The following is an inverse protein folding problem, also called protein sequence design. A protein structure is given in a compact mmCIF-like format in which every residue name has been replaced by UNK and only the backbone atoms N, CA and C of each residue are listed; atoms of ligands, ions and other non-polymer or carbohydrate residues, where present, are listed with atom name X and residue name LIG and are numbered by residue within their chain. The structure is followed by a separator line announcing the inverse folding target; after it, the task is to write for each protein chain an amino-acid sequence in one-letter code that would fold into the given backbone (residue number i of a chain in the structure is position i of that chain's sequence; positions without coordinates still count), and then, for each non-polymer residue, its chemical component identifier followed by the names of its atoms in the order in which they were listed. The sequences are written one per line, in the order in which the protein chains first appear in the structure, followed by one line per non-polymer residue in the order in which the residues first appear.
data_IF_719318049661
#
_entry.id   IF_719318049661
#
_cell.length_a   1.000
_cell.length_b   1.000
_cell.length_c   1.000
_cell.angle_alpha   90.00
_cell.angle_beta   90.00
_cell.angle_gamma   90.00
#
_symmetry.space_group_name_H-M   'P 1'
#
loop_
_entity.id
_entity.type
_entity.pdbx_description
1 polymer ?
#
# COMPACT_ATOMS: atom_id res chain seq x y z
N UNK A 1 -57.77 17.80 -54.22
CA UNK A 1 -56.69 18.33 -55.54
C UNK A 1 -55.69 18.99 -54.19
N UNK A 2 -54.91 18.05 -54.31
CA UNK A 2 -53.94 16.93 -55.24
C UNK A 2 -52.68 16.64 -54.57
N UNK A 3 -52.47 15.44 -54.14
CA UNK A 3 -51.74 14.15 -53.71
C UNK A 3 -49.88 15.28 -54.01
N UNK A 4 -49.11 15.14 -53.84
CA UNK A 4 -48.04 14.57 -54.09
C UNK A 4 -47.12 13.60 -52.95
N UNK A 5 -46.59 12.63 -53.20
CA UNK A 5 -45.92 11.62 -52.23
C UNK A 5 -44.12 12.26 -52.73
N UNK A 6 -43.54 12.08 -51.34
CA UNK A 6 -42.23 11.91 -51.88
C UNK A 6 -41.38 10.73 -50.45
N UNK A 7 -41.01 9.55 -50.63
CA UNK A 7 -40.10 8.83 -50.54
C UNK A 7 -39.10 9.56 -49.75
N UNK A 8 -38.11 9.10 -49.01
CA UNK A 8 -36.87 9.67 -48.53
C UNK A 8 -36.15 7.86 -47.75
N UNK A 9 -35.54 7.36 -48.41
CA UNK A 9 -35.40 5.93 -48.03
C UNK A 9 -34.41 6.12 -46.66
N UNK A 10 -34.50 5.15 -46.27
CA UNK A 10 -33.46 4.63 -44.60
C UNK A 10 -32.13 4.46 -45.90
N UNK A 11 -31.21 5.02 -45.07
CA UNK A 11 -29.62 4.77 -45.14
C UNK A 11 -28.99 4.49 -43.48
N UNK A 12 -29.22 3.09 -42.87
CA UNK A 12 -28.32 2.77 -42.30
C UNK A 12 -27.09 2.60 -42.44
N UNK A 13 -26.36 3.86 -42.15
CA UNK A 13 -25.04 3.74 -41.97
C UNK A 13 -24.26 2.99 -40.59
N UNK A 14 -24.02 2.10 -41.43
CA UNK A 14 -23.01 0.17 -40.59
C UNK A 14 -21.42 1.33 -40.01
N UNK A 15 -21.67 2.30 -39.07
CA UNK A 15 -20.63 2.47 -38.41
C UNK A 15 -19.53 0.95 -38.19
N UNK A 16 -18.40 1.16 -38.49
CA UNK A 16 -17.60 0.23 -38.63
C UNK A 16 -16.74 0.00 -36.95
N UNK A 17 -16.89 -1.37 -37.07
CA UNK A 17 -16.26 -1.66 -35.17
C UNK A 17 -15.30 -1.35 -34.95
N UNK A 18 -14.11 -0.72 -35.84
CA UNK A 18 -13.44 -0.14 -35.34
C UNK A 18 -13.18 1.66 -35.07
N UNK A 19 -14.96 2.31 -35.23
CA UNK A 19 -14.38 3.31 -34.72
C UNK A 19 -15.05 3.59 -33.30
N UNK A 20 -15.54 2.49 -32.36
CA UNK A 20 -15.96 2.24 -31.36
C UNK A 20 -14.85 2.21 -29.97
N UNK A 21 -13.10 1.68 -30.25
CA UNK A 21 -12.50 1.71 -29.96
C UNK A 21 -11.71 2.16 -29.10
N UNK A 22 -11.89 3.93 -30.23
CA UNK A 22 -11.06 5.38 -29.80
C UNK A 22 -11.71 6.05 -28.88
N UNK A 23 -12.99 5.99 -28.64
CA UNK A 23 -13.39 7.10 -27.80
C UNK A 23 -14.30 6.41 -26.36
N UNK A 24 -14.27 5.56 -25.78
CA UNK A 24 -14.38 5.05 -24.80
C UNK A 24 -13.00 5.79 -23.50
N UNK A 25 -12.23 5.19 -23.77
CA UNK A 25 -11.05 5.39 -22.88
C UNK A 25 -10.53 7.20 -22.14
N UNK A 26 -11.77 8.15 -22.24
CA UNK A 26 -12.16 9.28 -22.16
C UNK A 26 -12.62 9.59 -21.16
N UNK A 27 -13.73 8.51 -20.69
CA UNK A 27 -14.59 9.17 -19.55
C UNK A 27 -14.91 8.09 -18.60
N UNK A 28 -14.33 7.21 -17.97
CA UNK A 28 -14.33 6.45 -17.01
C UNK A 28 -12.54 6.72 -16.23
N UNK A 29 -13.18 7.30 -15.42
CA UNK A 29 -11.56 7.86 -13.96
C UNK A 29 -11.67 6.71 -13.52
N UNK A 30 -10.24 6.08 -14.17
CA UNK A 30 -9.59 5.13 -13.79
C UNK A 30 -8.02 5.57 -13.23
N UNK A 31 -8.06 5.80 -12.13
CA UNK A 31 -6.67 6.74 -11.74
C UNK A 31 -5.47 5.71 -11.53
N UNK A 32 -5.17 4.83 -10.95
CA UNK A 32 -4.37 3.98 -10.92
C UNK A 32 -3.99 3.23 -11.56
N UNK A 33 -4.92 2.52 -12.33
CA UNK A 33 -4.22 1.19 -13.33
C UNK A 33 -3.40 1.69 -14.70
N UNK A 34 -4.02 3.23 -14.97
CA UNK A 34 -3.61 3.95 -16.19
C UNK A 34 -2.30 4.36 -16.23
N UNK A 35 -1.70 4.88 -14.82
CA UNK A 35 -0.58 5.61 -15.27
C UNK A 35 0.99 4.81 -14.55
N UNK A 36 0.52 3.32 -14.39
CA UNK A 36 1.59 2.18 -14.58
C UNK A 36 1.34 1.70 -15.67
N UNK A 37 1.84 2.70 -17.39
CA UNK A 37 2.06 2.26 -18.17
C UNK A 37 2.78 0.62 -17.98
N UNK A 38 2.20 -0.16 -17.85
CA UNK A 38 2.46 -1.40 -18.63
C UNK A 38 3.02 -1.39 -19.73
N UNK A 39 4.50 -0.94 -19.75
CA UNK A 39 5.01 -0.87 -21.19
C UNK A 39 4.85 -2.62 -21.04
N UNK A 40 4.11 -3.16 -21.68
CA UNK A 40 4.56 -4.65 -22.39
C UNK A 40 6.03 -4.86 -22.37
N UNK A 41 6.55 -5.93 -21.55
CA UNK A 41 8.08 -6.14 -21.50
C UNK A 41 8.42 -6.41 -23.08
N UNK A 42 9.41 -5.69 -23.65
CA UNK A 42 9.66 -6.09 -24.99
C UNK A 42 9.74 -7.65 -25.26
N UNK A 43 9.50 -7.71 -26.29
CA UNK A 43 9.38 -8.96 -27.26
C UNK A 43 10.40 -9.82 -26.83
N UNK A 44 10.00 -11.09 -26.20
CA UNK A 44 11.51 -11.76 -26.03
C UNK A 44 12.36 -12.47 -27.48
N UNK A 45 13.52 -11.96 -27.61
CA UNK A 45 14.50 -12.24 -28.58
C UNK A 45 13.83 -13.97 -29.04
N UNK A 46 14.13 -14.06 -30.36
CA UNK A 46 13.83 -15.58 -30.58
C UNK A 46 15.02 -16.50 -29.87
N UNK A 47 14.39 -17.37 -29.74
CA UNK A 47 15.24 -18.64 -29.05
C UNK A 47 15.44 -17.92 -27.35
N UNK A 48 15.20 -17.18 -26.33
CA UNK A 48 15.26 -16.80 -25.22
C UNK A 48 14.04 -17.85 -24.72
N UNK A 49 14.74 -18.45 -23.59
CA UNK A 49 14.03 -19.77 -22.76
C UNK A 49 13.78 -18.61 -21.45
N UNK A 50 12.59 -18.20 -21.01
CA UNK A 50 12.18 -17.60 -19.91
C UNK A 50 13.21 -18.73 -18.50
N UNK A 51 13.35 -18.25 -17.83
CA UNK A 51 13.75 -18.42 -16.84
C UNK A 51 12.75 -18.51 -16.32
N UNK A 52 12.64 -19.60 -15.34
CA UNK A 52 11.43 -20.03 -14.49
C UNK A 52 11.05 -18.91 -13.34
N UNK A 53 10.07 -19.03 -12.72
CA UNK A 53 9.44 -17.76 -12.77
C UNK A 53 10.33 -17.91 -11.31
N UNK A 54 11.01 -16.69 -10.91
CA UNK A 54 12.10 -16.11 -9.67
C UNK A 54 11.16 -17.28 -8.29
N UNK A 55 11.44 -17.60 -7.67
CA UNK A 55 11.10 -18.19 -5.67
C UNK A 55 10.31 -17.13 -5.40
N UNK A 56 9.71 -17.60 -4.80
CA UNK A 56 8.52 -16.56 -3.80
C UNK A 56 9.19 -16.30 -2.85
N UNK A 57 10.57 -17.04 -2.26
CA UNK A 57 11.08 -16.94 -1.39
C UNK A 57 12.55 -16.48 -1.45
N UNK A 58 13.40 -15.98 -0.49
CA UNK A 58 14.71 -15.31 -0.93
C UNK A 58 15.75 -15.13 0.32
N UNK A 59 16.34 -14.68 0.38
CA UNK A 59 17.63 -14.46 1.39
C UNK A 59 18.21 -15.70 2.06
N UNK A 60 18.91 -15.28 3.05
CA UNK A 60 19.74 -15.91 3.46
C UNK A 60 19.96 -16.50 5.06
N UNK A 61 19.50 -15.10 6.00
CA UNK A 61 19.37 -14.12 7.00
C UNK A 61 19.01 -15.25 8.41
N UNK A 62 18.93 -15.05 9.27
CA UNK A 62 18.04 -15.78 10.57
C UNK A 62 16.36 -14.60 10.56
N UNK A 63 16.67 -13.61 10.29
CA UNK A 63 14.80 -13.16 10.48
C UNK A 63 13.76 -13.44 9.39
N UNK A 64 12.87 -14.44 10.12
CA UNK A 64 11.98 -14.92 9.33
C UNK A 64 10.80 -13.40 8.72
N UNK A 65 10.75 -13.30 7.32
CA UNK A 65 9.80 -12.59 7.01
C UNK A 65 8.65 -12.53 6.21
N UNK A 66 7.56 -12.88 6.11
CA UNK A 66 6.44 -13.35 5.65
C UNK A 66 5.89 -11.72 4.68
N UNK A 67 6.13 -11.40 3.60
CA UNK A 67 6.04 -10.27 3.21
C UNK A 67 4.56 -11.13 2.64
N UNK A 68 3.84 -9.64 2.73
CA UNK A 68 2.46 -9.30 2.03
C UNK A 68 2.34 -8.70 1.39
N UNK A 69 2.02 -9.08 -0.04
CA UNK A 69 1.54 -8.10 -0.64
C UNK A 69 -0.14 -8.36 -1.81
N UNK A 70 -0.67 -7.01 -2.04
CA UNK A 70 -2.51 -7.41 -2.76
C UNK A 70 -2.19 -5.83 -3.74
N UNK A 71 -2.77 -6.07 -4.93
CA UNK A 71 -3.44 -4.94 -5.41
C UNK A 71 -2.39 -4.18 -6.89
N UNK A 72 -2.17 -4.19 -5.83
CA UNK A 72 -0.74 -2.53 -6.73
C UNK A 72 0.01 -3.31 -7.70
N UNK A 73 0.20 -3.35 -9.02
CA UNK A 73 1.12 -4.19 -9.51
C UNK A 73 2.60 -3.38 -9.42
N UNK A 74 3.63 -4.46 -8.87
CA UNK A 74 5.23 -3.83 -9.11
C UNK A 74 6.02 -4.32 -9.41
N UNK A 75 7.22 -3.91 -9.84
CA UNK A 75 8.37 -4.80 -9.98
C UNK A 75 9.17 -5.55 -9.08
N UNK A 76 8.27 -6.66 -9.28
CA UNK A 76 8.81 -8.10 -8.20
C UNK A 76 9.81 -8.38 -8.38
N UNK A 77 10.74 -8.56 -9.70
CA UNK A 77 11.88 -8.89 -9.71
C UNK A 77 13.32 -7.83 -9.09
N UNK A 78 12.50 -6.29 -9.14
CA UNK A 78 13.63 -5.71 -8.66
C UNK A 78 13.53 -5.16 -7.07
N UNK A 79 11.95 -5.53 -6.79
CA UNK A 79 11.81 -5.25 -5.40
C UNK A 79 12.59 -6.84 -4.32
N UNK A 80 12.38 -7.93 -5.17
CA UNK A 80 12.96 -8.88 -4.21
C UNK A 80 14.09 -8.73 -4.66
N UNK A 81 14.99 -8.21 -5.79
CA UNK A 81 16.70 -8.34 -5.42
C UNK A 81 16.95 -7.37 -4.26
N UNK A 82 15.86 -6.14 -4.36
CA UNK A 82 16.38 -5.65 -3.73
C UNK A 82 16.46 -6.03 -2.04
N UNK A 83 15.55 -6.45 -1.23
CA UNK A 83 15.62 -8.01 -0.05
C UNK A 83 15.91 -8.84 -0.06
N UNK A 84 16.51 -9.15 -1.07
CA UNK A 84 17.41 -10.44 -1.39
C UNK A 84 19.37 -9.89 -0.99
N UNK A 85 19.19 -8.33 -1.24
CA UNK A 85 20.33 -7.92 -0.19
C UNK A 85 20.58 -7.78 1.11
N UNK A 86 19.49 -7.93 1.58
CA UNK A 86 19.35 -7.94 3.18
C UNK A 86 19.85 -9.52 3.79
N UNK A 87 21.55 -9.56 4.14
CA UNK A 87 21.71 -10.50 4.62
C UNK A 87 21.29 -10.87 6.16
N UNK A 88 20.67 -10.22 6.93
CA UNK A 88 19.77 -10.52 8.00
C UNK A 88 18.73 -11.41 7.51
N UNK A 89 18.10 -11.06 6.48
CA UNK A 89 16.39 -11.64 6.61
C UNK A 89 16.62 -13.10 5.92
N UNK A 90 15.62 -13.89 5.71
CA UNK A 90 15.13 -14.90 4.52
C UNK A 90 13.60 -14.69 4.79
N UNK A 91 13.01 -14.49 3.72
CA UNK A 91 11.75 -13.97 2.99
C UNK A 91 10.67 -14.99 2.49
N UNK A 92 9.47 -15.12 2.92
CA UNK A 92 8.63 -15.96 2.00
C UNK A 92 7.30 -14.78 1.43
N UNK A 93 6.87 -14.86 -0.06
CA UNK A 93 5.92 -13.89 -0.04
C UNK A 93 4.73 -14.69 -0.50
N UNK A 94 3.40 -13.88 0.27
CA UNK A 94 1.88 -14.57 0.03
C UNK A 94 1.21 -13.30 0.12
N UNK A 95 0.32 -13.96 -1.45
CA UNK A 95 -0.72 -12.57 -1.57
C UNK A 95 -1.99 -12.97 -0.77
N UNK A 96 -2.81 -11.65 -1.02
CA UNK A 96 -3.90 -12.14 -0.66
C UNK A 96 -4.83 -12.47 -1.95
N UNK A 97 -5.99 -13.31 -1.30
CA UNK A 97 -6.66 -13.47 0.04
C UNK A 97 -5.87 -14.62 0.58
N UNK A 98 -5.24 -15.28 -0.03
CA UNK A 98 -4.76 -16.13 0.88
C UNK A 98 -3.43 -15.57 2.22
N UNK A 99 -2.77 -14.57 1.79
CA UNK A 99 -1.98 -14.16 2.81
C UNK A 99 -2.99 -13.75 4.41
N UNK A 100 -4.46 -13.99 4.08
CA UNK A 100 -4.90 -13.77 5.59
C UNK A 100 -5.31 -14.85 6.48
N UNK A 101 -4.64 -16.06 6.16
CA UNK A 101 -4.56 -17.59 6.70
C UNK A 101 -3.63 -17.08 7.31
N UNK A 102 -2.27 -16.32 7.43
CA UNK A 102 -1.12 -15.90 7.89
C UNK A 102 -1.53 -14.61 9.41
N UNK A 103 -2.92 -14.37 9.54
CA UNK A 103 -3.37 -13.98 10.55
C UNK A 103 -3.53 -14.51 11.97
N UNK A 104 -3.77 -16.24 11.51
CA UNK A 104 -3.66 -17.04 12.25
C UNK A 104 -2.53 -17.39 13.44
N UNK A 105 -2.21 -17.20 14.80
CA UNK A 105 -1.35 -17.36 15.47
C UNK A 105 0.25 -18.81 15.09
N UNK A 106 -0.89 -19.62 14.49
CA UNK A 106 0.06 -20.87 14.69
C UNK A 106 0.33 -20.84 12.96
N UNK A 107 -0.45 -20.51 11.99
CA UNK A 107 0.15 -20.43 10.58
C UNK A 107 0.75 -19.27 10.61
N UNK A 108 1.21 -18.18 11.48
CA UNK A 108 2.60 -17.08 11.73
C UNK A 108 3.44 -17.62 12.31
N UNK A 109 3.28 -18.50 13.23
CA UNK A 109 4.63 -19.05 14.12
C UNK A 109 6.24 -19.33 13.19
N UNK A 110 6.09 -19.76 12.38
CA UNK A 110 7.43 -19.64 11.78
C UNK A 110 8.20 -18.51 11.87
N UNK A 111 7.25 -16.97 11.27
CA UNK A 111 7.76 -15.96 11.16
C UNK A 111 8.34 -15.03 12.27
N UNK A 112 9.27 -13.90 12.20
CA UNK A 112 9.65 -13.18 13.23
C UNK A 112 8.98 -11.76 12.96
N UNK A 113 8.75 -11.26 11.49
CA UNK A 113 8.18 -10.19 11.15
C UNK A 113 6.85 -10.30 10.11
N UNK A 114 5.79 -9.96 10.07
CA UNK A 114 4.77 -9.69 8.85
C UNK A 114 5.28 -8.30 8.29
N UNK A 115 5.34 -8.08 7.00
CA UNK A 115 5.88 -7.17 6.79
C UNK A 115 4.65 -6.96 5.49
N UNK A 116 3.89 -5.69 5.44
CA UNK A 116 2.96 -5.71 4.52
C UNK A 116 3.11 -4.29 3.28
N UNK A 117 2.93 -5.29 2.13
CA UNK A 117 2.75 -3.81 1.06
C UNK A 117 1.81 -3.82 0.36
N UNK A 118 0.58 -4.18 1.06
CA UNK A 118 -0.69 -4.83 -0.16
C UNK A 118 -1.72 -3.38 0.46
N UNK A 119 -2.27 -3.12 -0.62
CA UNK A 119 -3.31 -1.68 -1.04
C UNK A 119 -4.58 -2.35 -1.06
N UNK A 120 -5.74 -2.52 -0.53
CA UNK A 120 -6.89 -2.32 -0.65
C UNK A 120 -7.18 -3.93 -0.54
N UNK A 121 -6.41 -4.45 0.63
CA UNK A 121 -6.91 -5.84 0.89
C UNK A 121 -8.36 -6.23 1.66
N UNK A 122 -9.01 -5.50 2.02
CA UNK A 122 -10.23 -5.86 1.87
C UNK A 122 -11.25 -5.07 0.99
N UNK A 123 -10.84 -4.99 -0.13
CA UNK A 123 -11.71 -4.85 -1.78
C UNK A 123 -11.16 -6.22 -2.84
N UNK A 124 -12.45 -6.00 -3.31
CA UNK A 124 -12.57 -7.05 -4.65
C UNK A 124 -12.55 -6.08 -5.37
N UNK A 125 -12.27 -6.33 -7.06
CA UNK A 125 -12.22 -5.29 -8.15
C UNK A 125 -12.78 -6.41 -9.34
N UNK A 126 -14.12 -6.51 -9.31
CA UNK A 126 -14.80 -7.20 -10.59
C UNK A 126 -15.23 -6.20 -11.81
N UNK A 127 -15.03 -6.58 -13.01
CA UNK A 127 -15.34 -6.08 -13.96
C UNK A 127 -16.63 -6.34 -14.72
N UNK A 128 -17.43 -5.61 -14.74
CA UNK A 128 -18.94 -6.37 -15.31
C UNK A 128 -19.18 -5.95 -16.75
N UNK A 129 -20.25 -6.70 -17.38
CA UNK A 129 -19.95 -6.89 -18.65
C UNK A 129 -20.26 -5.74 -19.44
N UNK A 130 -20.76 -4.31 -18.58
CA UNK A 130 -20.50 -3.20 -19.40
C UNK A 130 -18.65 -2.87 -19.29
N UNK A 131 -18.23 -3.31 -18.97
CA UNK A 131 -16.75 -3.25 -18.82
C UNK A 131 -16.11 -2.04 -17.52
N UNK A 132 -17.24 -1.79 -17.06
CA UNK A 132 -17.08 -1.02 -15.87
C UNK A 132 -16.54 -2.04 -14.60
N UNK A 133 -15.53 -1.50 -13.85
CA UNK A 133 -15.09 -2.52 -12.51
C UNK A 133 -15.78 -1.48 -11.55
N UNK A 134 -16.44 -2.56 -10.81
CA UNK A 134 -17.31 -2.67 -9.18
C UNK A 134 -15.94 -2.90 -8.61
N UNK A 135 -16.29 -2.13 -7.73
CA UNK A 135 -15.36 -2.05 -6.61
C UNK A 135 -15.64 -2.54 -4.96
N UNK A 136 -15.77 -3.49 -4.48
CA UNK A 136 -16.92 -3.89 -3.18
C UNK A 136 -15.53 -4.11 -2.07
N UNK A 137 -16.17 -3.39 -1.10
CA UNK A 137 -15.48 -3.08 -0.13
C UNK A 137 -16.41 -4.86 0.86
N UNK A 138 -14.96 -5.81 1.64
CA UNK A 138 -15.48 -6.42 1.74
C UNK A 138 -15.21 -6.66 3.71
N UNK A 139 -16.14 -6.80 4.72
CA UNK A 139 -15.51 -6.66 5.92
C UNK A 139 -14.97 -8.09 6.20
N UNK A 140 -13.48 -8.02 7.37
CA UNK A 140 -12.91 -9.33 7.71
C UNK A 140 -13.89 -9.77 8.12
N UNK A 141 -13.66 -11.52 7.85
CA UNK A 141 -14.53 -12.22 9.32
C UNK A 141 -14.27 -12.05 10.47
N UNK A 142 -15.50 -12.63 11.23
CA UNK A 142 -15.14 -12.53 12.66
C UNK A 142 -13.70 -13.41 13.23
N UNK A 143 -13.70 -14.74 12.24
CA UNK A 143 -12.25 -15.57 13.00
C UNK A 143 -11.34 -14.75 12.68
N UNK A 144 -11.08 -14.01 11.03
CA UNK A 144 -10.24 -13.32 11.11
C UNK A 144 -9.92 -11.61 11.88
N UNK A 145 -10.41 -11.06 12.40
CA UNK A 145 -10.46 -10.31 13.44
C UNK A 145 -9.90 -10.76 14.67
N UNK A 146 -10.34 -12.31 15.03
CA UNK A 146 -10.03 -12.68 16.66
C UNK A 146 -8.64 -12.84 16.49
N UNK A 147 -8.58 -13.66 15.44
CA UNK A 147 -6.71 -14.30 15.21
C UNK A 147 -5.49 -13.14 15.20
N UNK A 148 -5.83 -11.86 14.35
CA UNK A 148 -5.07 -11.18 14.18
C UNK A 148 -4.62 -10.25 15.13
N UNK A 149 -5.78 -10.25 16.15
CA UNK A 149 -6.18 -9.77 17.53
C UNK A 149 -5.09 -10.48 18.39
N UNK A 150 -5.31 -11.83 18.28
CA UNK A 150 -4.72 -12.88 19.23
C UNK A 150 -2.90 -12.57 18.99
N UNK A 151 -3.22 -12.11 17.51
CA UNK A 151 -1.75 -12.33 17.13
C UNK A 151 -0.64 -11.31 17.48
N UNK A 152 -1.27 -9.97 17.71
CA UNK A 152 -0.65 -8.92 18.27
C UNK A 152 -0.79 -8.55 19.74
N UNK A 153 -1.92 -9.49 20.29
CA UNK A 153 -1.99 -9.84 22.05
C UNK A 153 -0.45 -10.77 22.20
N UNK A 154 -0.02 -11.58 21.78
CA UNK A 154 0.99 -11.75 21.63
C UNK A 154 2.01 -12.01 21.68
N UNK A 155 2.55 -10.61 20.86
CA UNK A 155 3.50 -9.82 21.17
C UNK A 155 4.97 -10.29 20.43
N UNK A 156 4.48 -11.39 20.24
CA UNK A 156 6.41 -12.26 19.75
C UNK A 156 6.85 -11.85 18.68
N UNK A 157 5.67 -11.20 17.50
CA UNK A 157 5.79 -10.95 16.31
C UNK A 157 5.88 -9.24 16.12
N UNK A 158 7.07 -8.92 15.36
CA UNK A 158 6.69 -7.75 14.58
C UNK A 158 5.77 -7.29 13.33
N UNK A 159 5.44 -5.95 12.96
CA UNK A 159 4.80 -5.48 11.96
C UNK A 159 5.29 -5.12 11.28
N UNK A 160 5.79 -4.54 10.36
CA UNK A 160 6.02 -3.51 9.66
C UNK A 160 5.17 -3.43 8.31
N UNK A 161 4.56 -2.24 8.34
CA UNK A 161 3.86 -1.85 6.87
C UNK A 161 4.58 -0.96 6.16
N UNK A 162 4.52 -1.10 4.46
CA UNK A 162 4.97 0.25 4.27
C UNK A 162 4.19 0.48 2.99
N UNK A 163 4.27 1.92 2.23
CA UNK A 163 3.64 2.47 1.28
C UNK A 163 2.16 2.31 1.58
N UNK A 164 1.34 1.96 0.39
CA UNK A 164 0.23 1.99 0.32
C UNK A 164 -0.36 0.92 1.31
N UNK A 165 0.18 0.16 2.23
CA UNK A 165 -0.06 -0.58 2.76
C UNK A 165 -1.06 0.39 3.64
N UNK A 166 -1.10 1.32 3.82
CA UNK A 166 -1.98 2.22 5.06
C UNK A 166 -3.99 2.23 4.20
N UNK A 167 -3.76 1.68 3.30
CA UNK A 167 -5.45 1.72 2.28
C UNK A 167 -5.85 0.31 2.31
N UNK A 168 -5.12 -0.36 2.87
CA UNK A 168 -5.81 -1.77 3.33
C UNK A 168 -6.72 -1.37 4.58
N UNK A 169 -7.90 -2.52 4.04
CA UNK A 169 -8.92 -2.54 5.30
C UNK A 169 -9.62 -1.16 5.37
N UNK A 170 -9.27 0.07 4.66
CA UNK A 170 -9.73 1.23 5.13
C UNK A 170 -11.31 1.65 5.42
N UNK A 171 -12.09 1.07 4.85
CA UNK A 171 -13.36 0.90 5.27
C UNK A 171 -14.20 0.42 6.20
N UNK A 172 -13.86 -0.58 6.13
CA UNK A 172 -14.78 -1.96 6.91
C UNK A 172 -13.57 -2.56 7.78
N UNK A 173 -12.75 -2.17 8.32
CA UNK A 173 -11.86 -2.62 9.87
C UNK A 173 -10.83 -1.39 10.60
N UNK A 174 -12.10 -0.82 10.99
CA UNK A 174 -11.24 -0.06 11.97
C UNK A 174 -10.32 -0.24 12.80
N UNK A 175 -10.31 -1.17 13.57
CA UNK A 175 -9.03 -1.64 14.36
C UNK A 175 -7.66 -1.75 13.44
N UNK A 176 -7.77 -2.04 12.61
CA UNK A 176 -7.10 -2.27 11.68
C UNK A 176 -5.99 -0.88 11.01
N UNK A 177 -6.75 0.09 10.91
CA UNK A 177 -6.34 1.44 10.69
C UNK A 177 -5.63 1.80 12.49
N UNK A 178 -5.97 1.89 13.34
CA UNK A 178 -5.65 2.10 14.82
C UNK A 178 -3.91 1.25 14.51
N UNK A 179 -4.01 -0.24 14.21
CA UNK A 179 -2.84 -0.98 14.18
C UNK A 179 -1.86 -0.15 13.69
N UNK A 180 -2.23 0.58 12.04
CA UNK A 180 -0.97 0.84 11.29
C UNK A 180 -1.03 2.91 11.87
N UNK A 181 -1.74 3.09 13.10
CA UNK A 181 -2.01 4.67 13.03
C UNK A 181 -2.24 6.01 11.73
N UNK A 182 -2.88 4.87 10.87
CA UNK A 182 -3.46 5.92 9.42
C UNK A 182 -4.44 5.32 8.53
N UNK A 183 -5.23 5.93 7.72
CA UNK A 183 -5.77 5.51 6.46
C UNK A 183 -5.30 6.06 5.24
N UNK A 184 -5.82 5.99 3.88
CA UNK A 184 -5.59 5.94 2.94
C UNK A 184 -7.20 5.28 2.35
N UNK A 185 -7.44 6.10 1.23
CA UNK A 185 -8.32 5.48 -0.17
C UNK A 185 -8.18 6.68 -0.89
N UNK A 186 -7.46 6.18 -2.31
CA UNK A 186 -7.50 7.16 -3.11
C UNK A 186 -9.00 7.29 -4.34
N UNK A 187 -9.49 6.41 -4.12
CA UNK A 187 -11.18 6.46 -4.54
C UNK A 187 -12.29 6.25 -4.40
N UNK A 188 -12.17 6.67 -3.04
CA UNK A 188 -13.69 7.13 -1.76
C UNK A 188 -13.25 8.20 -1.23
N UNK A 189 -13.87 9.37 -0.69
CA UNK A 189 -13.95 9.37 0.40
C UNK A 189 -13.97 8.37 1.82
N UNK A 190 -13.29 9.12 3.16
CA UNK A 190 -12.55 8.05 4.15
C UNK A 190 -13.94 8.78 5.04
N UNK A 191 -14.86 8.10 5.50
CA UNK A 191 -16.26 8.33 6.74
C UNK A 191 -15.86 7.50 7.83
N UNK A 192 -15.82 8.64 8.64
CA UNK A 192 -15.86 7.74 10.21
C UNK A 192 -14.39 7.84 10.54
N UNK A 193 -13.68 8.35 10.19
CA UNK A 193 -12.06 8.31 10.90
C UNK A 193 -12.19 9.02 11.83
N UNK A 194 -12.11 8.17 13.16
CA UNK A 194 -12.10 8.99 14.27
C UNK A 194 -13.27 9.73 14.54
N UNK A 195 -14.44 9.89 13.91
CA UNK A 195 -14.99 10.67 14.89
C UNK A 195 -15.07 12.32 13.43
N UNK A 196 -14.14 12.01 12.37
CA UNK A 196 -14.23 12.85 11.24
C UNK A 196 -14.39 12.01 9.73
N UNK A 197 -15.11 12.82 8.96
CA UNK A 197 -14.95 12.92 7.50
C UNK A 197 -13.74 13.23 6.96
N UNK A 198 -13.17 12.72 5.82
CA UNK A 198 -12.20 13.12 4.92
C UNK A 198 -12.83 12.97 3.19
N UNK A 199 -12.37 13.96 2.71
CA UNK A 199 -12.64 13.76 1.02
C UNK A 199 -11.53 12.29 0.54
N UNK A 200 -11.44 11.91 -0.41
CA UNK A 200 -10.86 10.79 -1.26
C UNK A 200 -9.07 11.38 -0.30
N UNK A 201 -8.29 10.06 -0.11
CA UNK A 201 -7.08 10.90 -0.46
C UNK A 201 -6.31 10.88 -1.62
N UNK A 202 -5.04 11.86 -1.37
CA UNK A 202 -4.25 11.83 -2.43
C UNK A 202 -3.16 11.46 -2.71
N UNK A 203 -2.27 10.92 -3.90
CA UNK A 203 -1.42 10.54 -4.34
C UNK A 203 -0.73 11.02 -5.38
N UNK A 204 0.70 11.42 -5.36
CA UNK A 204 0.99 12.10 -6.18
C UNK A 204 2.71 11.40 -6.47
N UNK A 205 2.56 10.58 -7.60
CA UNK A 205 4.12 9.97 -8.02
C UNK A 205 4.69 10.95 -8.76
N UNK A 206 6.19 10.14 -8.32
CA UNK A 206 7.39 11.09 -9.08
C UNK A 206 7.88 12.36 -8.21
N UNK A 207 7.87 12.56 -6.97
CA UNK A 207 7.68 13.67 -5.89
C UNK A 207 8.89 13.92 -5.32
N UNK A 208 9.94 14.83 -5.78
CA UNK A 208 11.32 14.80 -4.97
C UNK A 208 10.95 15.42 -4.20
N UNK A 209 11.38 14.43 -3.03
CA UNK A 209 11.25 14.79 -1.32
C UNK A 209 12.50 15.10 -0.38
N UNK A 210 12.48 16.07 0.20
CA UNK A 210 13.70 16.19 1.10
C UNK A 210 13.46 15.34 2.75
N UNK A 211 13.87 14.29 3.10
CA UNK A 211 13.10 13.54 4.63
C UNK A 211 14.10 14.03 5.79
N UNK A 212 13.94 14.43 6.34
CA UNK A 212 14.30 14.63 7.82
C UNK A 212 14.05 13.65 8.70
N UNK A 213 14.91 13.03 9.32
CA UNK A 213 15.27 12.13 10.81
C UNK A 213 14.99 12.56 11.78
N UNK A 214 13.80 12.25 12.44
CA UNK A 214 13.06 13.38 13.36
C UNK A 214 13.79 12.38 14.54
N UNK A 215 13.71 11.28 14.91
CA UNK A 215 14.29 11.04 16.07
C UNK A 215 15.17 9.86 15.38
N UNK A 216 16.91 11.07 15.84
CA UNK A 216 17.80 10.07 15.26
C UNK A 216 18.47 9.25 16.31
N UNK A 217 17.87 9.13 17.58
CA UNK A 217 18.22 7.84 18.41
C UNK A 217 17.62 6.64 18.44
N UNK A 218 16.18 6.66 17.61
CA UNK A 218 16.05 5.02 17.53
C UNK A 218 16.57 4.70 16.49
N UNK A 219 16.86 2.71 16.70
CA UNK A 219 16.99 2.13 15.89
C UNK A 219 16.51 1.83 14.62
N UNK A 220 15.51 1.94 14.29
CA UNK A 220 15.32 1.96 12.53
C UNK A 220 15.99 2.89 11.91
N UNK A 221 16.40 4.67 12.50
CA UNK A 221 16.96 5.63 11.84
C UNK A 221 18.34 5.61 12.25
N UNK A 222 19.40 4.39 13.00
CA UNK A 222 20.39 4.58 13.42
C UNK A 222 21.22 4.70 12.02
N UNK A 223 22.60 5.03 11.92
CA UNK A 223 22.92 5.81 10.90
C UNK A 223 22.10 6.24 10.04
N UNK A 224 21.06 6.60 9.31
CA UNK A 224 20.68 7.02 8.52
C UNK A 224 20.40 8.84 8.74
N UNK A 225 21.01 9.77 7.79
CA UNK A 225 20.86 10.96 8.20
C UNK A 225 19.58 11.66 7.23
N UNK A 226 19.44 12.72 6.97
CA UNK A 226 18.40 13.65 6.38
C UNK A 226 18.55 13.25 5.03
N UNK A 227 17.97 12.82 4.12
CA UNK A 227 18.30 12.31 2.91
C UNK A 227 16.78 12.90 1.51
N UNK A 228 17.80 13.03 0.27
CA UNK A 228 16.80 13.34 -0.69
C UNK A 228 15.79 11.81 -1.38
N UNK A 229 15.03 12.03 -1.71
CA UNK A 229 14.08 10.45 -2.44
C UNK A 229 13.02 11.13 -3.45
N UNK A 230 13.08 10.43 -4.89
CA UNK A 230 11.88 10.57 -5.80
C UNK A 230 10.78 9.34 -5.33
N UNK A 231 9.94 9.51 -4.84
CA UNK A 231 8.58 9.01 -4.52
C UNK A 231 7.21 9.34 -4.57
N UNK A 232 6.06 8.44 -4.48
CA UNK A 232 5.05 8.81 -4.14
C UNK A 232 4.69 10.26 -2.92
N UNK A 233 3.76 10.97 -2.99
CA UNK A 233 3.63 12.05 -1.95
C UNK A 233 2.38 11.26 -1.51
N UNK A 234 1.72 11.18 -0.17
CA UNK A 234 0.40 11.04 0.05
C UNK A 234 -0.41 12.28 1.05
N UNK A 235 -1.50 12.07 0.51
CA UNK A 235 -2.65 13.36 1.35
C UNK A 235 -3.20 12.41 1.99
N UNK A 236 -3.33 12.04 3.27
CA UNK A 236 -4.11 10.93 4.45
C UNK A 236 -4.24 11.47 5.86
N UNK A 237 -5.31 11.35 6.15
CA UNK A 237 -5.50 11.21 7.80
C UNK A 237 -3.85 10.31 8.40
N UNK A 238 -3.35 11.11 9.16
CA UNK A 238 -2.67 10.31 10.23
C UNK A 238 -2.63 10.89 11.40
N UNK A 239 -2.88 9.47 12.37
CA UNK A 239 -2.84 9.47 13.69
C UNK A 239 -1.76 9.75 14.67
N UNK A 240 -1.37 11.35 14.57
CA UNK A 240 0.05 11.79 15.01
C UNK A 240 0.17 11.50 16.70
N UNK A 241 -1.42 11.54 17.36
CA UNK A 241 -1.47 11.82 18.35
C UNK A 241 -1.10 10.11 19.11
N UNK A 242 -0.80 9.43 18.30
CA UNK A 242 -0.84 7.57 18.41
C UNK A 242 0.04 7.08 18.02
N UNK A 243 1.38 7.77 17.24
CA UNK A 243 2.51 7.14 17.22
C UNK A 243 3.18 8.44 17.47
N UNK A 244 4.61 7.29 17.60
CA UNK A 244 6.04 8.27 17.48
C UNK A 244 6.80 8.08 16.20
N UNK A 245 6.99 9.86 16.25
CA UNK A 245 7.67 10.16 14.85
C UNK A 245 9.03 9.84 14.48
N UNK A 246 9.33 9.32 13.11
CA UNK A 246 10.93 9.06 12.89
C UNK A 246 11.31 9.98 11.80
N UNK A 247 10.16 10.00 10.76
CA UNK A 247 10.69 10.82 9.36
C UNK A 247 9.19 11.41 9.24
N UNK A 248 9.64 13.02 8.73
CA UNK A 248 9.11 13.47 8.33
C UNK A 248 9.45 14.23 6.38
N UNK A 249 8.75 14.78 5.68
CA UNK A 249 9.14 15.20 4.64
C UNK A 249 9.12 16.48 4.29
N UNK A 250 9.68 17.20 3.58
CA UNK A 250 9.28 18.46 3.35
C UNK A 250 7.78 18.43 2.54
N UNK A 251 7.68 17.71 1.99
CA UNK A 251 6.18 18.35 0.87
C UNK A 251 5.43 18.36 1.85
N UNK A 252 4.42 19.33 1.27
CA UNK A 252 3.50 19.77 2.06
C UNK A 252 2.17 19.02 1.65
N UNK A 253 1.55 18.10 2.21
CA UNK A 253 0.45 17.69 1.72
C UNK A 253 -1.09 18.54 1.91
N UNK A 254 -1.14 19.10 1.14
CA UNK A 254 -2.66 20.16 0.49
C UNK A 254 -3.33 19.94 -0.42
N UNK A 255 -4.68 19.88 -0.37
CA UNK A 255 -5.72 19.09 -1.47
C UNK A 255 -4.95 20.21 -2.86
N UNK A 256 -5.03 21.52 -2.78
CA UNK A 256 -4.05 22.12 -4.12
C UNK A 256 -2.98 21.40 -4.59
N UNK A 257 -2.27 20.84 -4.03
CA UNK A 257 -0.59 19.72 -4.21
C UNK A 257 -1.19 18.58 -5.15
N UNK A 258 -2.31 18.38 -5.24
CA UNK A 258 -2.98 16.76 -5.81
C UNK A 258 -3.68 17.61 -7.11
N UNK A 259 -3.43 18.48 -8.20
CA UNK A 259 -4.59 19.40 -9.32
C UNK A 259 -5.52 17.78 -9.80
N UNK A 260 -4.83 17.06 -10.08
CA UNK A 260 -5.15 15.45 -11.27
C UNK A 260 -6.08 14.71 -10.26
N UNK A 261 -6.53 15.41 -9.11
CA UNK A 261 -7.30 14.37 -8.27
C UNK A 261 -8.64 15.13 -7.45
N UNK A 262 -9.21 15.49 -8.84
CA UNK A 262 -10.54 16.06 -7.90
C UNK A 262 -11.72 15.35 -6.59
N UNK A 263 -11.00 14.18 -6.55
CA UNK A 263 -11.68 13.77 -4.74
C UNK A 263 -10.96 14.25 -3.78
N UNK A 264 -9.91 14.54 -3.93
CA UNK A 264 -8.95 15.32 -2.90
C UNK A 264 -9.50 16.25 -2.52
N UNK A 265 -10.37 17.14 -3.16
CA UNK A 265 -11.21 18.83 -3.03
C UNK A 265 -11.96 19.12 -1.83
N UNK A 266 -11.37 19.87 -0.94
CA UNK A 266 -11.71 19.82 0.63
C UNK A 266 -11.04 19.08 1.47
N UNK A 267 -10.28 17.71 1.05
CA UNK A 267 -9.71 17.49 2.36
C UNK A 267 -8.43 18.44 3.08
N UNK A 268 -8.64 18.15 4.65
CA UNK A 268 -7.94 18.58 5.35
C UNK A 268 -6.50 19.16 4.82
N UNK A 269 -5.67 19.55 5.12
CA UNK A 269 -4.19 19.68 5.08
C UNK A 269 -3.23 17.85 5.79
N UNK A 270 -3.16 17.15 5.41
CA UNK A 270 -2.24 16.18 5.75
C UNK A 270 -1.22 16.21 6.72
N UNK A 271 -0.60 15.31 7.47
CA UNK A 271 0.29 15.08 7.96
C UNK A 271 1.52 15.06 6.98
N UNK A 272 2.89 15.50 7.41
CA UNK A 272 4.01 15.34 6.84
C UNK A 272 4.65 14.19 6.95
N UNK A 273 4.15 13.49 8.17
CA UNK A 273 4.91 12.30 8.49
C UNK A 273 4.85 11.15 7.70
N UNK A 274 6.18 10.66 7.27
CA UNK A 274 6.42 9.90 6.58
C UNK A 274 6.76 8.18 7.39
N UNK A 275 7.28 8.37 8.13
CA UNK A 275 7.59 7.10 9.17
C UNK A 275 7.43 7.22 10.77
N UNK A 276 7.07 6.14 11.42
CA UNK A 276 6.45 6.63 12.84
C UNK A 276 6.67 4.97 13.25
N UNK A 277 6.51 4.72 14.67
CA UNK A 277 6.43 3.61 15.10
C UNK A 277 5.34 4.05 16.24
N UNK A 278 4.71 2.27 16.81
CA UNK A 278 3.67 2.76 17.74
C UNK A 278 3.32 0.82 18.43
N UNK A 279 2.89 0.92 19.65
CA UNK A 279 2.35 -0.37 19.86
C UNK A 279 1.03 -0.67 19.72
N UNK A 280 0.21 -1.69 19.43
CA UNK A 280 -0.58 -2.06 18.90
C UNK A 280 -0.33 -3.47 19.74
N UNK A 281 -1.84 -3.49 20.77
CA UNK A 281 -2.26 -4.33 21.61
C UNK A 281 -0.24 -4.73 22.43
N UNK A 282 -0.10 -5.48 22.19
CA UNK A 282 1.78 -5.87 22.88
C UNK A 282 2.98 -6.30 21.72
N UNK A 283 2.32 -5.73 20.29
CA UNK A 283 3.51 -5.97 19.18
C UNK A 283 3.57 -4.61 19.40
N UNK A 284 5.09 -4.84 18.44
CA UNK A 284 5.72 -3.41 17.85
C UNK A 284 5.29 -3.32 16.50
N UNK A 285 5.08 -2.09 16.06
CA UNK A 285 4.77 -1.28 14.49
C UNK A 285 5.07 -0.35 14.31
N UNK A 286 6.39 -0.52 12.48
CA UNK A 286 6.33 0.30 12.00
C UNK A 286 5.56 0.34 11.00
N UNK A 287 5.28 1.94 10.46
CA UNK A 287 4.98 2.38 9.27
C UNK A 287 6.23 3.49 8.36
N UNK A 288 6.45 2.91 6.95
CA UNK A 288 7.65 3.74 6.38
C UNK A 288 6.61 3.90 5.04
N UNK A 289 6.77 5.47 4.86
CA UNK A 289 5.83 5.80 3.89
C UNK A 289 6.22 5.45 2.51
N UNK A 290 8.09 5.71 1.56
CA UNK A 290 8.11 5.24 0.99
C UNK A 290 8.32 4.08 0.02
N UNK A 291 8.39 3.49 -1.18
CA UNK A 291 8.95 2.36 -1.45
C UNK A 291 8.11 2.23 -3.05
N UNK A 292 7.79 2.99 -3.71
CA UNK A 292 6.42 2.86 -4.56
C UNK A 292 7.35 1.67 -5.37
N UNK A 293 8.27 2.27 -6.67
CA UNK A 293 9.12 2.23 -7.32
C UNK A 293 10.72 1.42 -7.22
N UNK A 294 10.80 1.18 -8.51
CA UNK A 294 12.51 0.99 -8.33
C UNK A 294 13.72 2.29 -7.48
N UNK A 295 13.02 3.64 -7.93
CA UNK A 295 13.82 4.89 -7.67
C UNK A 295 13.56 4.77 -6.15
N UNK A 296 12.66 4.10 -5.39
CA UNK A 296 12.76 4.57 -4.47
C UNK A 296 13.77 3.11 -3.41
N UNK A 297 13.11 1.90 -4.06
CA UNK A 297 14.06 0.82 -3.69
C UNK A 297 15.64 0.66 -3.83
N UNK A 298 16.23 1.73 -4.78
CA UNK A 298 17.48 1.96 -5.26
C UNK A 298 18.35 2.84 -4.04
N UNK A 299 17.06 3.41 -3.18
CA UNK A 299 17.90 4.81 -2.93
C UNK A 299 18.88 4.27 -1.30
N UNK A 300 19.50 4.36 -1.14
CA UNK A 300 20.69 3.93 0.31
C UNK A 300 19.88 4.03 1.37
N UNK A 301 19.16 5.56 1.89
CA UNK A 301 18.56 5.44 3.05
C UNK A 301 17.68 4.73 3.30
N UNK A 302 16.78 4.47 1.90
CA UNK A 302 15.50 3.81 1.75
C UNK A 302 15.88 2.07 2.60
N UNK A 303 16.66 1.69 1.57
CA UNK A 303 17.64 0.46 1.60
C UNK A 303 17.60 -0.02 3.81
N UNK A 304 18.42 0.88 4.15
CA UNK A 304 19.20 0.98 5.35
C UNK A 304 17.80 0.85 6.41
N UNK A 305 16.68 2.04 5.92
CA UNK A 305 15.78 2.12 6.81
C UNK A 305 14.67 1.02 6.97
N UNK A 306 15.04 0.65 5.37
CA UNK A 306 13.77 -1.24 5.75
C UNK A 306 14.21 -2.26 6.30
N UNK A 307 15.79 -2.23 6.39
CA UNK A 307 16.53 -3.51 6.94
C UNK A 307 16.46 -3.09 8.57
N UNK A 308 16.81 -2.12 9.26
CA UNK A 308 16.21 -1.73 10.08
C UNK A 308 15.38 -1.86 10.69
N UNK A 309 13.81 -1.08 10.36
CA UNK A 309 12.82 -1.27 10.61
C UNK A 309 12.59 -2.77 10.87
N UNK A 310 12.69 -3.55 9.54
CA UNK A 310 12.90 -5.62 10.26
C UNK A 310 13.48 -5.93 11.23
N UNK A 311 14.67 -5.70 11.29
CA UNK A 311 15.83 -5.68 12.49
C UNK A 311 15.20 -5.31 13.96
N UNK A 312 14.52 -4.31 13.97
CA UNK A 312 14.01 -3.51 15.27
C UNK A 312 12.87 -4.54 15.31
N UNK A 313 12.04 -4.38 14.24
CA UNK A 313 10.53 -5.62 14.67
C UNK A 313 11.03 -6.46 14.78
N UNK A 314 11.78 -7.43 14.50
CA UNK A 314 12.25 -8.63 15.30
C UNK A 314 12.58 -8.94 16.31
N UNK A 315 13.23 -7.56 17.34
CA UNK A 315 14.43 -8.05 17.83
C UNK A 315 13.45 -8.03 19.82
N UNK A 316 13.90 -8.54 20.64
CA UNK A 316 13.82 -8.50 22.15
C UNK A 316 13.22 -7.40 22.30
N UNK A 317 14.45 -6.51 22.13
CA UNK A 317 13.62 -4.92 22.86
C UNK A 317 12.85 -4.25 21.95
N UNK A 318 12.39 -4.35 20.74
CA UNK A 318 10.91 -3.78 20.65
C UNK A 318 9.74 -4.78 21.23
N UNK A 319 10.17 -6.16 21.28
CA UNK A 319 8.98 -7.07 21.63
C UNK A 319 8.92 -6.37 23.48
N UNK A 320 9.57 -6.28 23.92
CA UNK A 320 9.83 -5.84 25.50
C UNK A 320 9.10 -4.36 25.58
N UNK A 321 9.49 -4.02 24.85
CA UNK A 321 9.06 -2.16 24.59
C UNK A 321 7.45 -2.29 24.73
N UNK A 322 6.70 -3.17 23.50
CA UNK A 322 5.58 -3.19 23.01
C UNK A 322 4.73 -3.70 24.41
N UNK A 323 5.07 -4.98 24.90
CA UNK A 323 4.71 -5.56 25.96
C UNK A 323 4.78 -4.82 27.36
N UNK A 324 5.44 -4.02 27.65
CA UNK A 324 5.74 -2.88 28.49
C UNK A 324 4.43 -1.42 28.59
N UNK A 325 4.54 -1.34 27.15
CA UNK A 325 3.59 -0.31 26.58
C UNK A 325 2.79 -0.35 25.96
N UNK A 326 1.74 -1.14 26.35
CA UNK A 326 0.33 -1.87 25.62
C UNK A 326 -0.42 -1.23 24.88
N UNK A 327 -0.76 -1.16 23.97
CA UNK A 327 -1.67 -0.28 23.48
C UNK A 327 -3.15 -1.17 23.25
N UNK A 328 -4.40 -1.45 23.68
CA UNK A 328 -5.64 -1.65 24.01
C UNK A 328 -6.23 -1.26 22.36
N UNK A 329 -6.40 -2.08 21.57
CA UNK A 329 -6.76 -1.87 19.85
C UNK A 329 -8.44 -2.37 19.52
N UNK A 330 -8.22 -3.80 20.30
CA UNK A 330 -9.23 -4.76 19.98
C UNK A 330 -10.06 -4.81 21.34
N UNK A 331 -11.77 -5.10 21.20
CA UNK A 331 -12.07 -5.42 22.50
C UNK A 331 -11.98 -6.30 23.10
#
# INVERSE_FOLDING_TARGET
MTQSDDKAANDTGRLSRRALVGGLAAAAGLPFAAQAQMQRPPALPPGFNPQPPRSMQGGVGKIKVLFISKYHAFDRENLFAAFDTFDEITWTHVEHPAATNFYDPELAAPYDVLLFYDAFAGRTFERQSDGVIANMDNPPSAKMKRDFAQLLRNGDKGFVFFHHAIASWAHTWPEYREVIGAAADWGKPLKNIRGKDYAASGALANVKQHITVVDKAHPITAGVEDFDIVDEAYLCPIFEDSVHPLLRTDFQPVDTAFPLRPLTKGHPPGSNLTGWVKTAERSPVCYLQHGHDNQAWSNPAWRKLMMNAIRWAASPEAKAWAKANPKKIFS
#
